data_IF_065488637376
#
_entry.id   IF_065488637376
#
_cell.length_a   1.000
_cell.length_b   1.000
_cell.length_c   1.000
_cell.angle_alpha   90.00
_cell.angle_beta   90.00
_cell.angle_gamma   90.00
#
_symmetry.space_group_name_H-M   'P 1'
#
loop_
_entity.id
_entity.type
_entity.pdbx_description
1 polymer ?
#
# COMPACT_ATOMS: atom_id res chain seq x y z
N UNK A 1 -4.57 35.63 -11.60
CA UNK A 1 -5.53 34.74 -11.92
C UNK A 1 -6.20 33.44 -10.94
N UNK A 2 -7.44 33.38 -10.60
CA UNK A 2 -8.27 32.75 -9.61
C UNK A 2 -8.44 31.56 -9.86
N UNK A 3 -7.58 30.36 -9.94
CA UNK A 3 -7.81 29.29 -10.47
C UNK A 3 -9.14 28.41 -10.31
N UNK A 4 -10.09 28.88 -9.03
CA UNK A 4 -11.11 28.34 -8.58
C UNK A 4 -11.94 28.48 -9.59
N UNK A 5 -11.90 29.21 -10.46
CA UNK A 5 -13.39 30.49 -11.43
C UNK A 5 -13.68 29.12 -12.40
N UNK A 6 -12.17 28.02 -12.55
CA UNK A 6 -12.73 26.86 -13.59
C UNK A 6 -12.56 25.93 -13.33
N UNK A 7 -13.10 25.93 -11.61
CA UNK A 7 -13.30 24.35 -11.40
C UNK A 7 -15.22 24.50 -11.31
N UNK A 8 -15.30 22.92 -11.09
CA UNK A 8 -16.67 22.51 -11.18
C UNK A 8 -16.88 22.31 -9.95
N UNK A 9 -18.56 22.11 -9.64
CA UNK A 9 -19.19 22.10 -8.28
C UNK A 9 -18.04 20.85 -7.08
N UNK A 10 -18.37 19.59 -7.69
CA UNK A 10 -17.11 19.02 -6.73
C UNK A 10 -15.73 19.00 -6.70
N UNK A 11 -15.07 19.92 -7.61
CA UNK A 11 -13.70 20.33 -7.14
C UNK A 11 -13.83 21.68 -6.61
N UNK A 12 -14.70 22.22 -6.18
CA UNK A 12 -14.93 23.47 -5.04
C UNK A 12 -15.11 23.02 -3.67
N UNK A 13 -16.05 22.15 -4.12
CA UNK A 13 -16.44 20.97 -2.41
C UNK A 13 -15.14 20.01 -1.92
N UNK A 14 -14.10 20.11 -2.77
CA UNK A 14 -12.70 19.50 -2.71
C UNK A 14 -11.66 20.47 -2.27
N UNK A 15 -11.60 21.73 -3.43
CA UNK A 15 -10.75 22.93 -2.39
C UNK A 15 -11.17 23.17 -1.02
N UNK A 16 -12.45 23.09 -0.83
CA UNK A 16 -13.26 23.50 0.20
C UNK A 16 -12.93 22.85 1.70
N UNK A 17 -12.77 21.57 1.53
CA UNK A 17 -12.47 20.48 2.55
C UNK A 17 -11.24 20.75 2.78
N UNK A 18 -10.22 20.86 1.95
CA UNK A 18 -8.67 20.89 2.04
C UNK A 18 -8.35 22.22 2.99
N UNK A 19 -9.17 22.91 2.05
CA UNK A 19 -8.97 24.24 3.17
C UNK A 19 -9.08 24.16 4.79
N UNK A 20 -10.48 23.91 4.35
CA UNK A 20 -10.73 24.06 6.54
C UNK A 20 -9.91 22.90 7.12
N UNK A 21 -9.65 21.67 6.43
CA UNK A 21 -8.48 20.63 7.23
C UNK A 21 -7.12 21.11 7.59
N UNK A 22 -6.74 22.24 6.72
CA UNK A 22 -5.20 22.73 6.52
C UNK A 22 -5.66 23.86 7.88
N UNK A 23 -6.23 24.90 6.99
CA UNK A 23 -6.22 25.97 8.21
C UNK A 23 -7.58 26.37 8.88
N UNK A 24 -8.20 25.64 8.90
CA UNK A 24 -9.80 25.70 9.81
C UNK A 24 -10.40 27.15 9.08
N UNK A 25 -9.64 27.95 8.20
CA UNK A 25 -10.47 28.82 6.89
C UNK A 25 -10.23 28.85 5.97
N UNK A 26 -11.24 28.97 4.60
CA UNK A 26 -11.17 29.64 3.58
C UNK A 26 -10.31 30.23 2.83
N UNK A 27 -9.45 30.15 2.07
CA UNK A 27 -8.87 31.29 1.49
C UNK A 27 -9.56 32.54 0.64
N UNK A 28 -9.42 33.68 0.92
CA UNK A 28 -10.02 34.94 -0.10
C UNK A 28 -10.30 35.03 -2.13
N UNK A 29 -9.40 33.89 -2.31
CA UNK A 29 -9.94 33.79 -3.57
C UNK A 29 -11.34 32.46 -3.86
N UNK A 30 -10.89 31.65 -2.94
CA UNK A 30 -12.27 30.63 -2.71
C UNK A 30 -13.60 31.17 -2.14
N UNK A 31 -12.95 32.43 -1.42
CA UNK A 31 -14.30 32.52 -0.98
C UNK A 31 -15.42 33.21 -1.99
N UNK A 32 -14.67 33.81 -2.53
CA UNK A 32 -15.09 35.29 -3.53
C UNK A 32 -15.59 34.43 -4.82
N UNK A 33 -15.31 33.00 -5.07
CA UNK A 33 -15.69 32.29 -6.46
C UNK A 33 -16.92 31.43 -5.71
N UNK A 34 -17.04 31.17 -4.41
CA UNK A 34 -18.14 30.47 -3.72
C UNK A 34 -19.36 32.01 -3.46
N UNK A 35 -19.00 32.88 -3.05
CA UNK A 35 -20.19 33.68 -3.04
C UNK A 35 -20.26 34.84 -4.59
N UNK A 36 -19.74 34.51 -5.61
CA UNK A 36 -19.80 35.04 -6.83
C UNK A 36 -21.09 33.82 -7.88
N UNK A 37 -20.24 32.79 -7.14
CA UNK A 37 -21.32 31.69 -7.49
C UNK A 37 -22.91 31.52 -7.10
N UNK A 38 -22.83 32.61 -5.77
CA UNK A 38 -24.08 32.61 -4.93
C UNK A 38 -23.84 30.95 -4.42
N UNK A 39 -23.69 29.82 -4.05
CA UNK A 39 -22.87 28.56 -3.46
C UNK A 39 -22.50 28.00 -2.24
N UNK A 40 -22.32 29.30 -1.52
CA UNK A 40 -21.87 29.02 -0.51
C UNK A 40 -22.03 28.24 0.54
N UNK A 41 -23.50 28.35 0.65
CA UNK A 41 -24.01 27.29 1.84
C UNK A 41 -24.07 25.72 1.24
N UNK A 42 -24.25 25.60 0.36
CA UNK A 42 -24.27 24.41 -0.18
C UNK A 42 -23.71 23.92 -0.55
N UNK A 43 -22.11 24.57 -0.96
CA UNK A 43 -20.78 24.34 -0.84
C UNK A 43 -20.65 23.18 0.47
N UNK A 44 -20.60 24.66 1.25
CA UNK A 44 -20.44 24.10 2.91
C UNK A 44 -21.34 22.88 3.41
N UNK A 45 -22.89 22.95 3.05
CA UNK A 45 -23.24 21.54 3.59
C UNK A 45 -22.80 20.42 2.85
N UNK A 46 -22.44 20.37 1.44
CA UNK A 46 -22.02 19.31 0.38
C UNK A 46 -20.75 18.85 1.21
N UNK A 47 -19.92 19.88 1.50
CA UNK A 47 -18.23 19.69 2.02
C UNK A 47 -18.63 18.58 3.35
N UNK A 48 -19.56 19.20 4.22
CA UNK A 48 -19.56 18.61 5.43
C UNK A 48 -20.41 17.38 5.41
N UNK A 49 -21.40 16.85 4.46
CA UNK A 49 -21.66 15.82 4.44
C UNK A 49 -20.71 14.90 3.47
N UNK A 50 -20.08 15.06 2.58
CA UNK A 50 -18.74 14.66 1.93
C UNK A 50 -17.99 13.96 3.18
N UNK A 51 -17.40 14.92 3.92
CA UNK A 51 -16.66 14.68 5.32
C UNK A 51 -17.41 13.23 6.25
N UNK A 52 -18.52 13.43 6.22
CA UNK A 52 -19.55 12.71 7.30
C UNK A 52 -19.55 11.14 6.23
N UNK A 53 -19.79 10.98 5.27
CA UNK A 53 -19.90 9.95 4.37
C UNK A 53 -18.15 8.94 4.57
N UNK A 54 -17.27 9.79 4.07
CA UNK A 54 -15.76 9.47 3.90
C UNK A 54 -15.34 8.72 5.63
N UNK A 55 -15.63 9.73 6.60
CA UNK A 55 -15.51 9.15 7.88
C UNK A 55 -16.13 7.56 8.10
N UNK A 56 -17.76 7.85 7.73
CA UNK A 56 -18.52 6.59 7.94
C UNK A 56 -17.87 4.99 7.18
N UNK A 57 -17.03 5.46 5.96
CA UNK A 57 -16.87 4.82 5.27
C UNK A 57 -15.20 4.31 5.51
N UNK A 58 -14.50 5.17 6.43
CA UNK A 58 -13.73 5.13 7.22
C UNK A 58 -13.79 3.69 8.71
N UNK A 59 -14.84 3.87 9.27
CA UNK A 59 -15.32 3.25 10.52
C UNK A 59 -15.88 1.86 9.87
N UNK A 60 -16.57 1.72 8.64
CA UNK A 60 -16.76 0.82 8.04
C UNK A 60 -15.65 -0.31 7.64
N UNK A 61 -14.65 -0.03 6.59
CA UNK A 61 -13.70 -0.15 6.71
C UNK A 61 -12.53 -1.28 7.84
N UNK A 62 -12.39 -0.43 8.91
CA UNK A 62 -12.00 -1.09 10.10
C UNK A 62 -12.73 -1.79 10.52
N UNK A 63 -14.40 -1.90 10.48
CA UNK A 63 -14.63 -2.89 11.22
C UNK A 63 -14.69 -4.47 10.42
N UNK A 64 -15.09 -4.32 8.97
CA UNK A 64 -14.99 -5.44 7.71
C UNK A 64 -13.69 -5.94 8.04
N UNK A 65 -12.02 -5.41 8.31
CA UNK A 65 -10.81 -5.47 8.50
C UNK A 65 -10.74 -6.80 9.70
N UNK A 66 -11.50 -5.88 10.67
CA UNK A 66 -11.38 -6.89 12.30
C UNK A 66 -12.00 -8.13 11.83
N UNK A 67 -13.42 -8.34 11.42
CA UNK A 67 -14.08 -9.55 11.13
C UNK A 67 -13.29 -10.53 10.06
N UNK A 68 -12.67 -9.71 9.04
CA UNK A 68 -11.77 -10.89 8.19
C UNK A 68 -10.39 -11.36 8.78
N UNK A 69 -9.74 -10.46 10.16
CA UNK A 69 -8.75 -10.89 10.68
C UNK A 69 -9.58 -12.22 11.44
N UNK A 70 -10.92 -11.98 12.34
CA UNK A 70 -11.73 -13.27 12.81
C UNK A 70 -11.94 -13.68 12.13
N UNK A 71 -11.80 -13.94 10.32
CA UNK A 71 -12.27 -15.45 9.84
C UNK A 71 -13.70 -15.48 9.11
N UNK A 72 -14.43 -14.08 9.68
CA UNK A 72 -16.62 -13.76 9.35
C UNK A 72 -16.25 -14.04 7.98
N UNK A 73 -17.21 -14.68 7.13
CA UNK A 73 -17.43 -14.43 6.31
C UNK A 73 -17.83 -13.16 5.26
N UNK A 74 -18.35 -13.38 4.39
CA UNK A 74 -19.01 -12.22 3.70
C UNK A 74 -20.17 -11.87 3.81
N UNK A 75 -20.93 -13.30 4.17
CA UNK A 75 -22.76 -13.18 4.44
C UNK A 75 -22.23 -12.33 6.28
N UNK A 76 -21.90 -13.15 6.65
CA UNK A 76 -21.44 -12.81 8.00
C UNK A 76 -21.22 -11.54 8.61
N UNK A 77 -20.83 -10.96 7.52
CA UNK A 77 -19.76 -9.48 7.60
C UNK A 77 -21.35 -8.58 6.97
N UNK A 78 -21.89 -8.66 5.88
CA UNK A 78 -22.90 -7.95 5.22
C UNK A 78 -23.96 -7.82 6.15
N UNK A 79 -24.52 -9.17 6.94
CA UNK A 79 -25.57 -8.88 8.23
C UNK A 79 -25.12 -8.13 9.01
N UNK A 80 -23.94 -7.54 9.75
CA UNK A 80 -24.00 -6.75 10.74
C UNK A 80 -23.42 -5.79 10.53
N UNK A 81 -22.94 -5.07 9.55
CA UNK A 81 -22.48 -3.88 9.54
C UNK A 81 -23.79 -3.35 8.75
N UNK A 82 -24.12 -2.02 9.19
CA UNK A 82 -24.91 -1.10 9.11
C UNK A 82 -24.63 0.68 8.59
N UNK A 83 -25.36 0.89 8.04
CA UNK A 83 -24.72 2.54 8.11
C UNK A 83 -26.17 3.37 7.53
N UNK A 84 -26.10 4.74 8.25
CA UNK A 84 -27.44 5.44 7.92
C UNK A 84 -27.12 6.64 7.13
N UNK A 85 -25.88 6.25 6.26
CA UNK A 85 -25.24 7.62 5.67
C UNK A 85 -25.07 6.63 4.26
N UNK A 86 -25.15 5.68 4.16
CA UNK A 86 -24.64 5.17 2.86
C UNK A 86 -26.35 4.44 2.25
N UNK A 87 -26.88 4.27 1.17
CA UNK A 87 -27.86 3.38 0.71
C UNK A 87 -27.49 1.83 1.10
N UNK A 88 -28.13 1.03 0.73
CA UNK A 88 -28.04 -0.30 0.97
C UNK A 88 -27.44 -1.11 -0.04
N UNK A 89 -27.45 -0.31 -1.78
CA UNK A 89 -26.65 -0.94 -2.11
C UNK A 89 -25.19 -0.72 -2.64
N UNK A 90 -24.80 0.95 -2.15
CA UNK A 90 -23.68 1.30 -1.60
C UNK A 90 -22.70 0.71 -0.86
N UNK A 91 -23.98 0.63 0.24
CA UNK A 91 -23.17 -0.45 1.74
C UNK A 91 -22.61 -1.78 1.17
N UNK A 92 -23.79 -2.72 0.60
CA UNK A 92 -23.45 -4.05 0.60
C UNK A 92 -22.04 -3.92 -0.57
N UNK A 93 -22.16 -3.41 -1.79
CA UNK A 93 -20.91 -2.86 -2.98
C UNK A 93 -19.80 -2.82 -1.96
N UNK A 94 -19.76 -2.21 -1.23
CA UNK A 94 -18.52 -1.46 -0.23
C UNK A 94 -17.98 -2.49 0.36
N UNK A 95 -19.15 -3.08 1.12
CA UNK A 95 -18.50 -4.14 2.07
C UNK A 95 -18.05 -5.39 1.19
N UNK A 96 -18.16 -5.57 0.01
CA UNK A 96 -17.66 -6.52 -0.72
C UNK A 96 -16.25 -5.89 -1.23
N UNK A 97 -16.21 -5.14 -1.73
CA UNK A 97 -14.90 -4.15 -2.44
C UNK A 97 -13.59 -4.50 -1.31
N UNK A 98 -14.23 -3.92 0.05
CA UNK A 98 -12.44 -4.29 1.35
C UNK A 98 -12.66 -5.68 1.87
N UNK A 99 -13.89 -6.40 1.61
CA UNK A 99 -13.84 -7.72 2.01
C UNK A 99 -12.89 -8.70 1.07
N UNK A 100 -12.92 -8.14 -0.03
CA UNK A 100 -12.19 -9.23 -1.20
C UNK A 100 -10.58 -8.22 -0.75
N UNK A 101 -10.60 -7.33 -0.48
CA UNK A 101 -9.12 -6.35 -0.83
C UNK A 101 -8.12 -7.12 0.76
N UNK A 102 -9.35 -7.23 1.84
CA UNK A 102 -8.97 -7.53 3.26
C UNK A 102 -8.54 -9.16 3.63
N UNK A 103 -9.50 -9.65 2.86
CA UNK A 103 -9.26 -11.06 3.04
C UNK A 103 -8.18 -11.58 2.17
N UNK A 104 -7.69 -10.77 0.75
CA UNK A 104 -6.82 -10.85 0.19
C UNK A 104 -5.07 -10.98 0.79
N UNK A 105 -5.43 -9.50 1.63
CA UNK A 105 -4.39 -8.96 1.96
C UNK A 105 -4.07 -10.14 3.50
N UNK A 106 -4.94 -10.85 4.10
CA UNK A 106 -4.62 -11.89 5.28
C UNK A 106 -3.84 -12.86 4.69
N UNK A 107 -4.68 -13.24 3.51
CA UNK A 107 -3.70 -14.61 3.16
C UNK A 107 -2.73 -14.51 2.60
N UNK A 108 -2.18 -13.16 1.97
CA UNK A 108 -0.82 -12.92 1.85
C UNK A 108 -0.16 -12.88 2.62
N UNK A 109 -0.32 -12.51 4.04
CA UNK A 109 0.64 -11.94 4.75
C UNK A 109 0.78 -13.26 5.91
N UNK A 110 -0.30 -14.35 5.72
CA UNK A 110 -0.08 -15.53 6.50
C UNK A 110 0.75 -16.87 6.17
N UNK A 111 1.91 -17.09 7.52
CA UNK A 111 2.84 -17.69 7.42
C UNK A 111 2.39 -19.20 7.72
N UNK A 112 2.27 -20.11 6.34
CA UNK A 112 2.23 -21.27 6.34
C UNK A 112 3.35 -22.14 6.33
N UNK A 113 3.37 -23.51 6.92
CA UNK A 113 4.25 -24.34 6.45
C UNK A 113 5.14 -24.75 4.98
N UNK A 114 3.78 -24.46 4.01
CA UNK A 114 4.33 -24.27 2.43
C UNK A 114 5.17 -23.18 1.92
N UNK A 115 4.39 -22.00 2.52
CA UNK A 115 5.38 -20.49 2.41
C UNK A 115 6.78 -20.32 3.18
N UNK A 116 6.43 -21.30 4.32
CA UNK A 116 8.14 -21.58 5.32
C UNK A 116 8.83 -21.73 4.31
N UNK A 117 8.04 -23.05 3.76
CA UNK A 117 9.23 -24.31 2.80
C UNK A 117 9.86 -24.07 1.61
N UNK A 118 9.10 -22.87 0.71
CA UNK A 118 9.30 -22.45 -0.62
C UNK A 118 10.48 -20.85 -0.44
N UNK A 119 9.63 -20.38 0.82
CA UNK A 119 10.67 -19.19 1.36
C UNK A 119 12.40 -19.59 1.66
N UNK A 120 12.55 -20.88 1.96
CA UNK A 120 13.97 -20.97 2.41
C UNK A 120 14.31 -22.24 1.00
N UNK A 121 13.73 -22.53 -0.08
CA UNK A 121 14.21 -22.89 -1.09
C UNK A 121 14.37 -21.43 -1.89
N UNK A 122 13.59 -20.45 -2.01
CA UNK A 122 13.69 -19.56 -2.79
C UNK A 122 15.04 -18.94 -2.16
N UNK A 123 15.26 -18.84 -0.57
CA UNK A 123 16.59 -18.15 -0.17
C UNK A 123 17.71 -18.70 -1.00
N UNK A 124 18.10 -20.18 -1.09
CA UNK A 124 19.35 -20.66 -1.98
C UNK A 124 19.02 -19.96 -3.23
N UNK A 125 18.08 -20.11 -4.07
CA UNK A 125 18.41 -19.76 -5.09
C UNK A 125 18.44 -18.08 -5.34
N UNK A 126 17.61 -16.97 -4.83
CA UNK A 126 18.16 -16.07 -5.04
C UNK A 126 19.26 -15.62 -4.32
N UNK A 127 20.44 -16.20 -3.10
CA UNK A 127 21.24 -15.66 -2.71
C UNK A 127 22.13 -15.77 -4.09
N UNK A 128 22.06 -17.05 -4.73
CA UNK A 128 22.57 -17.58 -6.17
C UNK A 128 22.88 -16.54 -7.07
N UNK A 129 21.34 -15.85 -7.79
CA UNK A 129 21.42 -15.06 -8.43
C UNK A 129 21.26 -13.63 -8.38
N UNK A 130 21.48 -13.12 -6.61
CA UNK A 130 21.84 -12.02 -6.16
C UNK A 130 23.29 -12.26 -6.31
N UNK A 131 23.87 -12.66 -5.80
CA UNK A 131 25.45 -13.05 -5.85
C UNK A 131 25.80 -12.76 -7.48
N UNK A 132 25.19 -13.51 -8.81
CA UNK A 132 25.50 -13.54 -9.81
C UNK A 132 25.85 -12.09 -10.54
N UNK A 133 24.01 -11.70 -10.07
CA UNK A 133 23.70 -10.10 -10.36
C UNK A 133 25.37 -9.05 -9.32
N UNK A 134 25.18 -9.29 -8.48
CA UNK A 134 26.05 -8.03 -7.97
C UNK A 134 27.48 -8.39 -8.64
N UNK A 135 28.06 -9.57 -8.73
CA UNK A 135 29.38 -10.12 -8.88
C UNK A 135 29.19 -9.16 -10.56
N UNK A 136 28.39 -9.54 -11.53
CA UNK A 136 28.07 -8.74 -12.90
C UNK A 136 28.73 -7.12 -12.39
N UNK A 137 27.85 -6.33 -11.80
CA UNK A 137 27.56 -5.08 -11.61
C UNK A 137 29.04 -4.69 -11.41
N UNK A 138 29.61 -5.29 -10.37
CA UNK A 138 31.35 -4.80 -9.77
C UNK A 138 31.98 -5.19 -10.81
N UNK A 139 32.30 -5.97 -11.60
CA UNK A 139 32.49 -6.20 -13.25
C UNK A 139 32.49 -5.13 -13.74
N UNK A 140 31.59 -4.26 -13.44
CA UNK A 140 31.50 -3.44 -14.56
C UNK A 140 31.56 -1.71 -13.81
N UNK A 141 31.38 -1.67 -12.73
CA UNK A 141 31.78 -0.39 -11.83
C UNK A 141 33.10 -0.63 -11.12
N UNK A 142 34.12 -1.86 -11.18
CA UNK A 142 35.17 -1.91 -10.83
C UNK A 142 35.02 -1.81 -9.63
N UNK A 143 34.19 -1.30 -8.53
CA UNK A 143 34.09 -1.00 -7.24
C UNK A 143 32.66 -1.57 -6.53
N UNK A 144 33.03 -1.70 -5.52
CA UNK A 144 31.63 -2.18 -4.20
C UNK A 144 30.89 -0.67 -3.38
N UNK A 145 29.90 -0.71 -3.97
CA UNK A 145 29.05 0.73 -3.86
C UNK A 145 28.33 -0.15 -3.01
N UNK A 146 27.81 0.44 -1.51
CA UNK A 146 26.64 -0.30 -0.61
C UNK A 146 25.41 0.08 -1.18
N UNK A 147 25.02 1.14 -1.82
CA UNK A 147 23.81 1.24 -2.37
C UNK A 147 23.22 0.23 -3.48
N UNK A 148 24.80 -0.46 -3.93
CA UNK A 148 24.03 -2.22 -4.96
C UNK A 148 23.44 -3.16 -4.13
N UNK A 149 23.11 -3.02 -2.77
CA UNK A 149 22.42 -3.61 -1.98
C UNK A 149 20.83 -3.67 -2.15
N UNK A 150 20.52 -2.24 -2.97
CA UNK A 150 19.16 -2.23 -2.77
C UNK A 150 18.62 -2.88 -4.15
N UNK A 151 19.07 -2.51 -5.16
CA UNK A 151 18.52 -3.41 -6.69
C UNK A 151 18.77 -4.58 -6.31
N UNK A 152 20.13 -5.37 -5.97
CA UNK A 152 20.32 -6.60 -5.23
C UNK A 152 19.19 -7.68 -4.23
N UNK A 153 18.92 -6.55 -3.53
CA UNK A 153 17.36 -7.14 -2.47
C UNK A 153 16.05 -6.72 -3.23
N UNK A 154 15.94 -6.27 -4.61
CA UNK A 154 15.08 -6.21 -5.13
C UNK A 154 14.73 -7.04 -6.31
N UNK A 155 15.94 -7.54 -6.76
CA UNK A 155 16.13 -9.18 -7.69
C UNK A 155 15.89 -10.38 -6.29
N UNK A 156 16.59 -10.36 -5.54
CA UNK A 156 16.01 -11.48 -4.41
C UNK A 156 14.79 -11.39 -4.37
N UNK A 157 14.47 -10.36 -3.74
CA UNK A 157 12.74 -10.48 -3.83
C UNK A 157 11.76 -10.86 -4.79
N UNK A 158 12.00 -10.39 -6.18
CA UNK A 158 11.18 -11.21 -7.27
C UNK A 158 11.23 -12.29 -7.38
N UNK A 159 12.40 -13.59 -7.31
CA UNK A 159 13.02 -14.87 -7.37
C UNK A 159 12.02 -14.77 -6.31
N UNK A 160 11.99 -14.91 -5.09
CA UNK A 160 11.78 -15.48 -3.65
C UNK A 160 9.90 -15.28 -3.78
N UNK A 161 9.48 -13.77 -4.38
CA UNK A 161 7.93 -13.97 -5.01
C UNK A 161 7.60 -14.52 -5.70
N UNK A 162 8.10 -15.29 -6.86
CA UNK A 162 8.22 -16.34 -7.74
C UNK A 162 7.61 -17.90 -7.38
N UNK A 163 8.58 -18.35 -6.46
CA UNK A 163 8.88 -19.22 -5.79
C UNK A 163 7.79 -19.30 -5.05
N UNK A 164 7.20 -18.70 -4.01
CA UNK A 164 6.68 -18.72 -2.77
C UNK A 164 4.63 -17.82 -3.30
N UNK A 165 5.12 -17.24 -4.05
CA UNK A 165 3.54 -16.50 -4.86
C UNK A 165 3.26 -15.33 -3.80
N UNK A 166 3.70 -15.08 -2.64
CA UNK A 166 3.61 -14.06 -1.36
C UNK A 166 4.30 -12.86 -1.64
N UNK A 167 3.33 -11.48 -1.04
CA UNK A 167 4.27 -10.09 -1.14
C UNK A 167 5.08 -10.33 0.01
N UNK A 168 5.78 -9.52 0.13
CA UNK A 168 7.39 -8.96 1.19
C UNK A 168 5.94 -8.75 2.25
N UNK A 169 5.22 -8.58 2.41
CA UNK A 169 4.04 -8.63 3.54
C UNK A 169 3.76 -9.85 4.55
N UNK A 170 4.56 -10.87 3.81
CA UNK A 170 4.52 -12.08 4.47
C UNK A 170 5.79 -12.01 4.94
N UNK A 171 5.47 -12.54 6.71
CA UNK A 171 6.92 -11.98 6.74
C UNK A 171 8.12 -13.26 6.73
N UNK A 172 7.96 -14.67 6.28
CA UNK A 172 8.75 -15.20 5.86
C UNK A 172 9.50 -14.88 4.20
N UNK A 173 8.51 -14.69 3.24
CA UNK A 173 9.18 -13.56 2.27
C UNK A 173 9.85 -12.86 2.72
N UNK A 174 9.73 -11.97 3.77
CA UNK A 174 10.95 -10.39 3.74
C UNK A 174 12.21 -11.27 4.58
N UNK A 175 12.14 -12.00 5.63
CA UNK A 175 12.76 -12.67 6.06
C UNK A 175 13.95 -13.10 5.38
N UNK A 176 13.47 -14.33 4.49
CA UNK A 176 14.05 -15.03 2.99
C UNK A 176 14.87 -13.90 2.34
N UNK A 177 14.19 -12.75 1.80
CA UNK A 177 14.73 -11.85 0.76
C UNK A 177 15.60 -11.26 1.45
N UNK A 178 15.45 -11.35 2.95
CA UNK A 178 16.89 -9.73 3.38
C UNK A 178 18.10 -11.28 3.84
N UNK A 179 18.03 -12.26 3.97
CA UNK A 179 19.25 -13.40 4.69
C UNK A 179 19.65 -13.24 3.16
N UNK A 180 18.71 -13.78 1.92
CA UNK A 180 19.15 -13.64 0.32
C UNK A 180 20.12 -12.57 0.19
N UNK A 181 19.88 -11.59 0.34
CA UNK A 181 20.75 -9.98 0.10
C UNK A 181 22.27 -9.89 0.67
N UNK A 182 22.20 -10.89 2.48
CA UNK A 182 23.26 -10.71 3.03
C UNK A 182 24.11 -11.75 2.64
N UNK A 183 23.48 -13.15 2.30
CA UNK A 183 24.45 -13.66 1.71
C UNK A 183 24.73 -13.49 0.43
N UNK A 184 24.24 -12.96 -0.40
CA UNK A 184 24.91 -12.28 -2.03
C UNK A 184 26.08 -11.92 -1.76
N UNK A 185 25.88 -10.50 -0.82
CA UNK A 185 26.94 -9.88 -0.42
C UNK A 185 28.24 -10.37 -0.28
N UNK A 186 27.73 -11.54 0.99
CA UNK A 186 28.73 -12.22 2.02
C UNK A 186 29.90 -13.56 0.87
N UNK A 187 28.96 -14.12 -0.49
CA UNK A 187 29.53 -14.74 -1.28
C UNK A 187 30.45 -13.76 -2.25
N UNK A 188 30.32 -12.59 -2.42
CA UNK A 188 30.85 -11.24 -3.48
C UNK A 188 32.43 -11.50 -2.46
N UNK A 189 32.03 -10.83 -1.17
CA UNK A 189 33.22 -10.46 -0.62
C UNK A 189 34.43 -11.62 -0.11
N UNK A 190 33.54 -13.31 0.01
CA UNK A 190 34.76 -13.99 -0.08
C UNK A 190 35.44 -14.16 -1.62
N UNK A 191 34.71 -13.54 -2.60
CA UNK A 191 35.46 -14.45 -4.08
C UNK A 191 36.87 -12.60 -4.14
N UNK A 192 36.03 -11.74 -3.68
CA UNK A 192 37.48 -10.56 -3.75
C UNK A 192 38.07 -10.94 -2.81
N UNK A 193 37.86 -11.51 -1.86
CA UNK A 193 39.40 -11.71 -0.32
C UNK A 193 39.99 -13.00 -1.22
N UNK A 194 39.24 -14.33 -2.01
CA UNK A 194 40.65 -15.37 -2.47
C UNK A 194 41.21 -14.77 -3.80
N UNK A 195 40.40 -13.83 -4.31
CA UNK A 195 41.25 -13.11 -5.64
C UNK A 195 43.01 -12.45 -4.96
N UNK A 196 42.78 -11.81 -3.83
CA UNK A 196 43.98 -10.81 -3.29
C UNK A 196 45.38 -11.59 -2.93
N UNK A 197 44.75 -12.82 -2.56
CA UNK A 197 46.08 -13.86 -1.57
C UNK A 197 46.24 -14.94 -2.83
#
# INVERSE_FOLDING_TARGET
MNIYKNFNEEELVDAYIQWIDNSGKIGKELEEVLIERGNIDIIKAKANHKKLIIKEKGRIAFEINKMVLQNKSLEEIDEKISSELLEKDELSYFILEKYIVFAHNKKDSEVDKDTIYKSIIGLAVASIAGFLFLLLILFIIKGFIFYLLVPTYIVCYFIIKMITGKSRSNLAVFISTFLATVFSALLVFLVFKSSIN
#
